data_IF_610370097136
#
_entry.id   IF_610370097136
#
_cell.length_a   1.000
_cell.length_b   1.000
_cell.length_c   1.000
_cell.angle_alpha   90.00
_cell.angle_beta   90.00
_cell.angle_gamma   90.00
#
_symmetry.space_group_name_H-M   'P 1'
#
loop_
_entity.id
_entity.type
_entity.pdbx_description
1 polymer ?
#
# COMPACT_ATOMS: atom_id res chain seq x y z
N UNK A 1 -6.16 -26.89 38.33
CA UNK A 1 -5.93 -25.38 39.01
C UNK A 1 -7.06 -24.76 38.68
N UNK A 2 -8.12 -24.91 39.65
CA UNK A 2 -9.60 -23.91 39.48
C UNK A 2 -9.09 -22.70 38.99
N UNK A 3 -10.10 -22.58 38.13
CA UNK A 3 -10.30 -21.26 37.31
C UNK A 3 -10.75 -20.19 37.89
N UNK A 4 -11.44 -20.55 39.09
CA UNK A 4 -12.33 -19.67 39.81
C UNK A 4 -11.79 -18.72 40.45
N UNK A 5 -10.32 -18.03 40.41
CA UNK A 5 -10.05 -17.74 42.04
C UNK A 5 -9.63 -16.11 40.91
N UNK A 6 -10.31 -15.48 39.69
CA UNK A 6 -9.87 -14.79 38.65
C UNK A 6 -10.78 -13.80 38.58
N UNK A 7 -12.21 -14.35 38.91
CA UNK A 7 -13.62 -13.23 38.07
C UNK A 7 -14.29 -12.68 39.30
N UNK A 8 -13.83 -11.46 39.56
CA UNK A 8 -14.66 -10.52 40.41
C UNK A 8 -16.16 -10.41 39.67
N UNK A 9 -17.25 -11.55 39.43
CA UNK A 9 -18.78 -10.97 38.69
C UNK A 9 -19.12 -9.88 39.62
N UNK A 10 -19.12 -9.09 38.55
CA UNK A 10 -20.14 -7.72 38.73
C UNK A 10 -21.05 -7.96 38.42
N UNK A 11 -22.71 -7.87 38.65
CA UNK A 11 -23.81 -8.33 37.61
C UNK A 11 -24.40 -7.01 37.38
N UNK A 12 -24.11 -6.91 36.00
CA UNK A 12 -24.98 -5.98 35.08
C UNK A 12 -26.29 -6.30 35.00
N UNK A 13 -27.44 -5.24 34.94
CA UNK A 13 -28.77 -5.54 33.71
C UNK A 13 -28.64 -5.72 32.59
N UNK A 14 -29.23 -7.04 32.05
CA UNK A 14 -28.89 -8.07 31.58
C UNK A 14 -30.25 -7.53 30.33
N UNK A 15 -30.29 -6.32 29.68
CA UNK A 15 -31.07 -6.31 29.07
C UNK A 15 -30.39 -6.15 27.19
N UNK A 16 -31.54 -6.42 26.43
CA UNK A 16 -30.96 -6.36 25.04
C UNK A 16 -30.49 -4.81 24.51
N UNK A 17 -31.03 -4.00 24.76
CA UNK A 17 -30.55 -2.39 24.68
C UNK A 17 -29.24 -2.42 25.60
N UNK A 18 -29.08 -2.68 26.63
CA UNK A 18 -27.60 -2.37 27.20
C UNK A 18 -26.44 -3.16 26.58
N UNK A 19 -26.52 -4.47 25.75
CA UNK A 19 -25.98 -5.17 25.41
C UNK A 19 -25.62 -4.73 23.91
N UNK A 20 -26.68 -4.47 23.18
CA UNK A 20 -26.29 -3.17 22.20
C UNK A 20 -25.68 -1.71 22.47
N UNK A 21 -25.76 -1.28 23.82
CA UNK A 21 -24.68 -0.08 23.73
C UNK A 21 -23.38 -0.42 24.10
N UNK A 22 -23.32 -1.82 24.74
CA UNK A 22 -21.25 -2.39 25.27
C UNK A 22 -21.12 -2.96 23.49
N UNK A 23 -21.37 -3.45 22.34
CA UNK A 23 -21.03 -3.42 21.26
C UNK A 23 -20.67 -2.23 20.55
N UNK A 24 -21.65 -1.42 20.69
CA UNK A 24 -20.71 0.29 20.07
C UNK A 24 -19.72 0.90 21.16
N UNK A 25 -19.77 0.46 22.33
CA UNK A 25 -19.01 0.79 23.19
C UNK A 25 -17.47 0.25 22.30
N UNK A 26 -17.80 -1.00 22.14
CA UNK A 26 -16.29 -2.13 21.86
C UNK A 26 -16.00 -1.33 20.74
N UNK A 27 -17.04 -1.07 19.82
CA UNK A 27 -16.18 -0.56 18.22
C UNK A 27 -15.94 0.20 18.36
N UNK A 28 -16.28 2.13 19.32
CA UNK A 28 -15.94 3.05 19.51
C UNK A 28 -14.47 2.61 20.26
N UNK A 29 -14.14 2.04 21.02
CA UNK A 29 -12.78 1.94 21.91
C UNK A 29 -11.45 1.21 20.92
N UNK A 30 -12.11 0.41 20.54
CA UNK A 30 -11.15 -0.60 19.25
C UNK A 30 -10.72 0.85 18.20
N UNK A 31 -11.47 1.39 17.63
CA UNK A 31 -11.43 2.09 16.82
C UNK A 31 -10.68 3.37 16.83
N UNK A 32 -11.13 4.14 17.99
CA UNK A 32 -10.30 5.42 18.69
C UNK A 32 -8.40 4.46 19.08
N UNK A 33 -8.27 3.19 19.65
CA UNK A 33 -6.78 2.99 19.71
C UNK A 33 -6.35 2.53 18.69
N UNK A 34 -6.72 2.49 17.83
CA UNK A 34 -6.12 1.60 16.10
C UNK A 34 -5.52 3.26 15.34
N UNK A 35 -6.30 4.64 15.87
CA UNK A 35 -6.84 5.80 14.82
C UNK A 35 -5.26 6.24 16.33
N UNK A 36 -5.60 6.59 16.94
CA UNK A 36 -4.08 7.00 18.21
C UNK A 36 -3.05 5.97 17.89
N UNK A 37 -2.97 5.02 18.05
CA UNK A 37 -1.22 4.49 17.21
C UNK A 37 -1.04 4.57 16.13
N UNK A 38 -1.67 4.93 15.04
CA UNK A 38 -1.65 5.59 13.75
C UNK A 38 -1.18 7.05 13.63
N UNK A 39 -1.44 7.83 14.59
CA UNK A 39 -0.78 9.01 15.17
C UNK A 39 0.43 9.21 15.61
N UNK A 40 1.24 8.31 16.86
CA UNK A 40 2.24 7.93 16.60
C UNK A 40 3.32 7.57 15.95
N UNK A 41 3.01 7.31 14.29
CA UNK A 41 3.75 6.77 13.41
C UNK A 41 4.41 8.10 12.72
N UNK A 42 5.80 7.45 12.94
CA UNK A 42 6.45 8.58 12.00
C UNK A 42 6.28 9.17 10.58
N UNK A 43 5.38 9.81 10.50
CA UNK A 43 5.39 10.78 8.60
C UNK A 43 6.78 10.41 8.13
N UNK A 44 6.56 9.99 7.25
CA UNK A 44 7.70 9.43 5.81
C UNK A 44 8.11 10.88 5.76
N UNK A 45 9.74 10.99 5.29
CA UNK A 45 10.12 12.24 5.04
C UNK A 45 10.93 12.38 3.53
N UNK A 46 10.00 10.90 2.76
CA UNK A 46 10.90 10.91 1.73
C UNK A 46 9.84 10.47 0.74
N UNK A 47 9.71 10.35 -0.64
CA UNK A 47 8.95 10.29 -1.43
C UNK A 47 8.61 8.73 -1.43
N UNK A 48 7.79 8.23 -1.49
CA UNK A 48 7.28 6.51 -1.16
C UNK A 48 7.14 6.01 -2.85
N UNK A 49 7.93 5.01 -3.51
CA UNK A 49 7.98 4.94 -4.95
C UNK A 49 6.37 4.07 -4.90
N UNK A 50 5.62 3.68 -4.47
CA UNK A 50 4.61 3.06 -4.81
C UNK A 50 3.78 3.98 -5.03
N UNK A 51 3.87 5.36 -4.38
CA UNK A 51 2.70 6.48 -4.54
C UNK A 51 3.44 6.91 -5.99
N UNK A 52 4.33 7.02 -6.56
CA UNK A 52 4.75 7.52 -7.74
C UNK A 52 3.83 7.64 -8.98
N UNK A 53 3.16 6.16 -8.83
CA UNK A 53 1.90 5.63 -10.11
C UNK A 53 0.78 6.94 -9.86
N UNK A 54 0.63 7.61 -8.76
CA UNK A 54 -0.95 8.12 -8.44
C UNK A 54 -0.51 9.68 -9.39
N UNK A 55 -1.72 9.83 -10.07
CA UNK A 55 -2.19 10.59 -11.44
C UNK A 55 -1.48 11.98 -11.35
N UNK A 56 -1.88 12.37 -9.69
CA UNK A 56 -1.65 13.75 -9.42
C UNK A 56 -0.29 14.18 -8.51
N UNK A 57 0.41 14.49 -9.46
CA UNK A 57 2.16 14.68 -8.60
C UNK A 57 1.89 16.14 -7.63
N UNK A 58 0.94 16.83 -7.38
CA UNK A 58 0.85 18.07 -7.07
C UNK A 58 0.36 17.20 -5.28
N UNK A 59 -0.21 16.12 -5.15
CA UNK A 59 -1.00 15.24 -4.13
C UNK A 59 0.40 14.87 -3.70
N UNK A 60 1.31 13.83 -4.69
CA UNK A 60 2.56 13.22 -4.26
C UNK A 60 3.77 14.84 -3.54
N UNK A 61 3.84 15.68 -4.21
CA UNK A 61 4.61 16.85 -3.67
C UNK A 61 4.23 17.21 -2.22
N UNK A 62 2.55 17.50 -1.93
CA UNK A 62 2.04 17.86 -0.54
C UNK A 62 2.77 16.63 0.65
N UNK A 63 2.71 15.28 0.25
CA UNK A 63 3.06 14.36 0.89
C UNK A 63 4.47 14.17 1.68
N UNK A 64 5.29 14.65 0.36
CA UNK A 64 6.51 14.52 0.45
C UNK A 64 6.83 16.11 1.48
N UNK A 65 6.23 17.50 1.41
CA UNK A 65 6.23 18.16 1.86
C UNK A 65 6.41 18.70 3.51
N UNK A 66 5.71 17.14 3.66
CA UNK A 66 4.56 17.29 5.00
C UNK A 66 3.67 17.89 5.42
N UNK A 67 2.95 18.57 4.49
CA UNK A 67 1.51 18.87 4.64
C UNK A 67 0.61 18.24 5.21
N UNK A 68 0.07 19.16 5.74
CA UNK A 68 -1.26 18.67 6.98
C UNK A 68 -2.02 17.88 6.09
N UNK A 69 -2.79 16.33 6.74
CA UNK A 69 -3.90 16.58 5.54
C UNK A 69 -5.03 17.18 6.35
N UNK A 70 -6.03 17.73 5.33
CA UNK A 70 -6.87 18.55 5.69
C UNK A 70 -7.75 18.00 7.07
N UNK A 71 -8.88 18.46 7.44
CA UNK A 71 -10.10 18.42 8.63
C UNK A 71 -10.72 16.84 7.79
N UNK A 72 -10.84 15.94 9.01
CA UNK A 72 -12.00 14.49 8.70
C UNK A 72 -11.22 14.11 7.44
N UNK A 73 -10.08 14.50 6.76
CA UNK A 73 -9.56 13.64 5.66
C UNK A 73 -8.36 12.35 5.89
N UNK A 74 -8.10 12.05 7.30
CA UNK A 74 -7.14 11.26 7.41
C UNK A 74 -7.89 9.85 7.74
N UNK A 75 -6.84 8.78 7.46
CA UNK A 75 -7.09 7.54 7.89
C UNK A 75 -8.17 6.94 8.57
N UNK A 76 -9.38 6.72 8.32
CA UNK A 76 -10.52 5.97 10.03
C UNK A 76 -10.17 4.29 10.34
N UNK A 77 -10.51 3.79 11.16
CA UNK A 77 -9.72 2.80 11.55
C UNK A 77 -10.47 1.37 10.86
N UNK A 78 -11.26 1.54 10.03
CA UNK A 78 -11.72 0.50 8.80
C UNK A 78 -10.15 0.34 7.51
N UNK A 79 -9.90 1.84 7.59
CA UNK A 79 -8.98 1.96 6.66
C UNK A 79 -7.89 1.16 6.86
N UNK A 80 -7.13 1.68 8.23
CA UNK A 80 -6.37 1.20 8.82
C UNK A 80 -6.15 -0.44 9.51
N UNK A 81 -7.14 -0.93 9.41
CA UNK A 81 -7.83 -2.29 9.27
C UNK A 81 -7.05 -2.60 8.19
N UNK A 82 -7.62 -2.00 6.85
CA UNK A 82 -7.67 -2.70 5.60
C UNK A 82 -5.96 -2.92 5.61
N UNK A 83 -5.39 -1.94 5.90
CA UNK A 83 -3.72 -2.01 5.64
C UNK A 83 -3.40 -2.79 6.11
N UNK A 84 -3.23 -3.09 7.60
CA UNK A 84 -3.05 -4.15 8.17
C UNK A 84 -3.44 -5.70 7.66
N UNK A 85 -4.76 -5.95 7.16
CA UNK A 85 -4.44 -7.29 6.43
C UNK A 85 -3.99 -7.25 5.10
N UNK A 86 -3.53 -6.38 4.52
CA UNK A 86 -2.90 -5.86 3.27
C UNK A 86 -1.64 -6.94 3.83
N UNK A 87 -1.30 -6.51 4.68
CA UNK A 87 0.30 -7.08 5.44
C UNK A 87 0.24 -8.49 5.86
N UNK A 88 -1.44 -8.76 6.43
CA UNK A 88 -1.03 -10.37 6.82
C UNK A 88 -1.45 -11.13 5.59
N UNK A 89 -2.22 -10.98 4.86
CA UNK A 89 -2.01 -11.24 3.22
C UNK A 89 -1.03 -11.73 2.65
N UNK A 90 0.15 -10.44 2.43
CA UNK A 90 1.41 -10.84 1.71
C UNK A 90 2.05 -11.60 2.89
N UNK A 91 2.06 -11.46 3.93
CA UNK A 91 2.76 -12.31 4.78
C UNK A 91 2.64 -13.91 4.52
N UNK A 92 0.90 -13.90 4.13
CA UNK A 92 0.32 -15.48 4.24
C UNK A 92 1.28 -16.18 2.88
N UNK A 93 0.66 -15.08 1.92
CA UNK A 93 0.73 -15.59 0.82
C UNK A 93 2.26 -16.14 0.18
N UNK A 94 3.30 -14.88 0.98
CA UNK A 94 4.73 -15.39 0.90
C UNK A 94 5.01 -16.72 1.76
N UNK A 95 4.19 -17.53 2.86
CA UNK A 95 3.90 -18.86 3.41
C UNK A 95 4.03 -20.07 2.15
N UNK A 96 2.82 -19.83 1.40
CA UNK A 96 2.13 -20.62 0.47
C UNK A 96 2.81 -20.49 -0.44
N UNK A 97 4.09 -19.57 -0.96
CA UNK A 97 4.67 -19.90 -1.97
C UNK A 97 5.98 -20.70 -1.83
N UNK A 98 6.19 -20.46 -0.50
CA UNK A 98 7.70 -21.10 0.17
C UNK A 98 7.35 -22.50 0.51
N UNK A 99 5.85 -22.55 1.27
CA UNK A 99 5.50 -24.46 1.32
C UNK A 99 5.24 -24.62 -0.16
N UNK A 100 4.84 -24.04 -1.79
CA UNK A 100 5.00 -24.50 -2.74
C UNK A 100 6.79 -24.88 -3.26
N UNK A 101 7.35 -24.38 -2.66
CA UNK A 101 9.02 -25.02 -2.98
C UNK A 101 9.67 -23.63 -3.79
N UNK A 102 8.89 -22.10 -4.00
CA UNK A 102 9.98 -21.28 -4.48
C UNK A 102 10.94 -20.67 -3.45
N UNK A 103 12.06 -20.21 -4.07
CA UNK A 103 13.24 -19.72 -2.89
C UNK A 103 12.92 -18.35 -2.70
N UNK A 104 11.24 -18.01 -2.40
CA UNK A 104 11.19 -16.21 -1.83
C UNK A 104 11.94 -16.00 -0.99
N UNK A 105 12.35 -14.51 -1.21
CA UNK A 105 13.08 -13.69 -0.22
C UNK A 105 12.11 -12.08 0.43
N UNK A 106 11.83 -12.26 1.11
CA UNK A 106 11.53 -11.00 1.29
C UNK A 106 12.61 -9.95 2.07
N UNK A 107 13.78 -10.18 2.55
CA UNK A 107 14.83 -9.13 3.73
C UNK A 107 15.96 -10.21 3.53
N UNK A 108 16.84 -9.07 3.88
CA UNK A 108 18.22 -9.20 3.57
C UNK A 108 18.83 -10.37 4.48
N UNK A 109 20.09 -10.65 4.99
CA UNK A 109 20.83 -11.28 6.07
C UNK A 109 21.26 -10.55 7.33
N UNK A 110 20.36 -9.65 7.62
CA UNK A 110 20.35 -8.62 8.59
C UNK A 110 18.74 -8.53 8.92
N UNK A 111 17.82 -9.24 8.32
CA UNK A 111 16.43 -8.61 8.54
C UNK A 111 15.82 -7.55 7.91
N UNK A 112 16.49 -6.74 7.27
CA UNK A 112 15.87 -5.52 6.60
C UNK A 112 15.37 -6.18 5.37
N UNK A 113 14.24 -5.59 5.43
CA UNK A 113 13.04 -5.91 3.90
C UNK A 113 14.23 -5.37 3.00
N UNK A 114 13.47 -5.89 1.45
CA UNK A 114 14.94 -5.75 0.55
C UNK A 114 13.90 -4.04 -0.13
N UNK A 115 14.59 -3.66 -0.78
CA UNK A 115 14.64 -2.28 -1.04
C UNK A 115 15.42 -1.22 -1.87
N UNK A 116 15.17 -0.01 -2.26
CA UNK A 116 16.41 0.59 -2.84
C UNK A 116 16.34 2.31 -2.60
N UNK A 117 17.03 3.29 -2.50
CA UNK A 117 17.12 4.45 -1.77
C UNK A 117 17.88 5.51 -3.36
N UNK A 118 17.16 6.30 -3.42
CA UNK A 118 17.65 7.23 -4.64
C UNK A 118 17.44 8.43 -4.34
N UNK A 119 18.23 9.32 -4.86
CA UNK A 119 18.45 10.90 -5.25
C UNK A 119 18.51 11.42 -3.54
N UNK A 120 19.81 10.76 -3.04
CA UNK A 120 20.10 11.23 -1.57
C UNK A 120 19.00 10.63 -0.50
N UNK A 121 18.18 9.58 -0.95
CA UNK A 121 17.75 9.20 0.17
C UNK A 121 15.85 9.96 -0.09
N UNK A 122 15.66 10.77 -0.88
CA UNK A 122 14.39 11.36 -1.05
C UNK A 122 13.58 10.82 -2.33
N UNK A 123 13.65 9.53 -2.41
CA UNK A 123 12.95 8.26 -3.03
C UNK A 123 13.49 7.02 -2.94
N UNK A 124 12.32 6.46 -1.64
CA UNK A 124 12.80 4.75 -1.70
C UNK A 124 11.52 4.37 -1.53
N UNK A 125 11.83 2.92 -1.82
CA UNK A 125 11.05 1.48 -2.38
C UNK A 125 11.39 0.65 -1.55
N UNK A 126 10.29 -0.23 -1.00
CA UNK A 126 10.59 -1.70 -0.54
C UNK A 126 9.71 -2.88 -1.22
N UNK A 127 10.31 -3.21 -1.92
CA UNK A 127 9.33 -4.91 -2.80
C UNK A 127 9.12 -5.52 -1.44
N UNK A 128 7.99 -6.19 -2.13
CA UNK A 128 7.55 -7.66 -0.96
C UNK A 128 8.10 -8.65 -0.77
N UNK A 129 9.28 -8.80 -2.04
CA UNK A 129 10.19 -9.83 -2.03
C UNK A 129 10.88 -9.96 -3.58
N UNK A 130 11.85 -11.03 -3.93
CA UNK A 130 12.71 -11.52 -5.00
C UNK A 130 12.34 -13.20 -4.76
N UNK A 131 12.02 -13.56 -5.58
CA UNK A 131 11.95 -15.53 -5.90
C UNK A 131 13.23 -15.49 -6.91
N UNK A 132 14.28 -16.55 -6.31
CA UNK A 132 15.37 -16.52 -6.46
C UNK A 132 15.39 -17.75 -7.37
N UNK A 133 14.68 -19.03 -7.01
CA UNK A 133 14.82 -20.09 -8.00
C UNK A 133 13.41 -20.24 -7.42
N UNK A 134 12.50 -21.97 -8.26
CA UNK A 134 11.62 -22.52 -8.04
C UNK A 134 10.96 -23.73 -8.61
N UNK A 135 9.76 -24.11 -8.94
CA UNK A 135 9.35 -25.45 -9.10
C UNK A 135 9.16 -25.01 -11.04
N UNK A 136 8.89 -23.76 -10.97
CA UNK A 136 8.25 -23.71 -12.75
C UNK A 136 9.27 -23.89 -13.83
N UNK A 137 9.28 -23.92 -14.80
CA UNK A 137 10.59 -24.31 -15.77
C UNK A 137 10.36 -22.87 -16.56
N UNK A 138 11.24 -21.78 -15.83
CA UNK A 138 11.16 -20.42 -16.00
C UNK A 138 12.76 -19.71 -15.47
N UNK A 139 13.10 -18.20 -16.02
CA UNK A 139 14.20 -17.82 -15.66
C UNK A 139 14.32 -16.85 -14.45
N UNK A 140 15.25 -16.91 -13.40
CA UNK A 140 14.92 -16.46 -12.20
C UNK A 140 16.57 -15.28 -12.22
N UNK A 141 16.82 -14.66 -10.96
CA UNK A 141 15.64 -14.25 -9.90
C UNK A 141 14.37 -13.53 -10.68
N UNK A 142 13.37 -13.37 -9.94
CA UNK A 142 12.41 -12.24 -10.46
C UNK A 142 11.36 -11.61 -9.08
N UNK A 143 11.14 -10.28 -9.62
CA UNK A 143 10.63 -9.76 -8.72
C UNK A 143 9.37 -10.06 -8.16
N UNK A 144 9.23 -10.26 -6.66
CA UNK A 144 7.56 -11.07 -6.07
C UNK A 144 7.07 -9.54 -5.87
N UNK A 145 5.41 -8.82 -5.78
CA UNK A 145 4.80 -8.15 -5.70
C UNK A 145 3.50 -8.63 -5.19
N UNK A 146 2.80 -8.29 -4.03
CA UNK A 146 1.66 -9.25 -3.91
C UNK A 146 0.25 -8.01 -3.02
N UNK A 147 -0.41 -8.52 -3.39
CA UNK A 147 -1.55 -7.64 -3.38
C UNK A 147 -3.10 -8.24 -2.69
N UNK A 148 -4.00 -7.37 -2.33
CA UNK A 148 -5.36 -7.68 -2.11
C UNK A 148 -6.22 -6.87 -2.50
N UNK A 149 -7.45 -7.26 -2.63
CA UNK A 149 -8.53 -6.91 -3.42
C UNK A 149 -9.83 -7.12 -3.23
N UNK A 150 -10.78 -6.52 -3.20
CA UNK A 150 -12.45 -6.80 -3.36
C UNK A 150 -12.61 -7.95 -4.14
N UNK A 151 -13.81 -8.34 -4.54
CA UNK A 151 -13.75 -9.75 -5.39
C UNK A 151 -14.19 -8.58 -6.54
N UNK A 152 -14.95 -7.46 -6.72
CA UNK A 152 -15.21 -6.27 -7.52
C UNK A 152 -13.73 -5.78 -8.52
N UNK A 153 -12.55 -5.66 -7.64
CA UNK A 153 -11.40 -4.99 -8.12
C UNK A 153 -10.87 -6.37 -8.70
N UNK A 154 -10.76 -7.78 -8.02
CA UNK A 154 -9.99 -8.68 -8.48
C UNK A 154 -10.66 -8.77 -9.78
N UNK A 155 -12.33 -9.01 -10.23
CA UNK A 155 -12.11 -9.56 -11.50
C UNK A 155 -12.23 -8.18 -12.44
N UNK A 156 -11.79 -7.44 -11.87
CA UNK A 156 -11.02 -6.87 -12.95
C UNK A 156 -9.33 -6.65 -13.59
N UNK A 157 -8.74 -7.50 -12.43
CA UNK A 157 -7.55 -7.80 -12.49
C UNK A 157 -7.39 -9.11 -13.30
N UNK A 158 -8.11 -10.51 -13.27
CA UNK A 158 -8.33 -11.27 -14.52
C UNK A 158 -9.05 -10.65 -15.66
N UNK A 159 -9.68 -9.63 -15.56
CA UNK A 159 -10.12 -9.74 -17.07
C UNK A 159 -9.33 -8.82 -17.77
N UNK A 160 -8.59 -8.00 -17.30
CA UNK A 160 -8.29 -6.25 -18.07
C UNK A 160 -6.47 -6.82 -17.24
N UNK A 161 -5.98 -7.50 -16.99
CA UNK A 161 -4.62 -7.21 -16.66
C UNK A 161 -4.00 -6.14 -15.63
N UNK A 162 -3.39 -6.64 -14.65
CA UNK A 162 -2.66 -5.24 -13.82
C UNK A 162 -2.23 -3.58 -14.68
N UNK A 163 -2.08 -3.60 -15.63
CA UNK A 163 -1.60 -2.46 -16.25
C UNK A 163 -2.92 -1.70 -16.44
N UNK A 164 -4.35 -2.48 -17.09
CA UNK A 164 -4.70 -1.95 -17.20
C UNK A 164 -5.96 -1.51 -16.02
N UNK A 165 -6.22 -3.03 -15.14
CA UNK A 165 -6.89 -2.84 -13.84
C UNK A 165 -6.32 -1.68 -13.01
N UNK A 166 -4.72 -1.16 -12.90
CA UNK A 166 -4.64 -0.16 -11.68
C UNK A 166 -3.09 -0.04 -12.62
N UNK A 167 -2.74 1.07 -13.36
CA UNK A 167 -2.07 1.63 -13.48
C UNK A 167 -0.99 2.03 -12.68
N UNK A 168 -1.41 2.44 -11.00
CA UNK A 168 -0.86 2.88 -10.37
C UNK A 168 0.36 1.42 -9.80
N UNK A 169 -0.31 -0.02 -9.80
CA UNK A 169 0.78 -0.57 -9.41
C UNK A 169 1.66 -1.17 -10.83
N UNK A 170 0.85 -1.23 -12.21
CA UNK A 170 2.17 -1.13 -13.30
C UNK A 170 3.33 -0.25 -12.78
N UNK A 171 3.38 0.92 -12.72
CA UNK A 171 4.17 1.95 -12.84
C UNK A 171 4.89 1.62 -10.90
N UNK A 172 4.41 1.41 -9.92
CA UNK A 172 5.19 0.65 -9.06
C UNK A 172 6.17 -0.18 -9.29
N UNK A 173 5.40 -1.76 -10.13
CA UNK A 173 6.46 -2.56 -10.73
C UNK A 173 7.42 -2.78 -11.51
N UNK A 174 7.47 -1.44 -12.66
CA UNK A 174 8.31 -1.50 -13.26
C UNK A 174 9.89 -0.36 -12.51
N UNK A 175 8.93 1.20 -11.70
CA UNK A 175 9.73 1.00 -11.49
C UNK A 175 10.73 0.13 -9.96
N UNK A 176 10.03 -0.32 -9.44
CA UNK A 176 10.68 -2.09 -8.44
C UNK A 176 11.77 -2.87 -9.42
N UNK A 177 11.10 -3.30 -10.30
CA UNK A 177 12.15 -4.04 -11.59
C UNK A 177 13.38 -3.23 -11.95
N UNK A 178 13.57 -1.50 -12.28
CA UNK A 178 14.36 -0.71 -12.76
C UNK A 178 15.38 -0.56 -11.80
N UNK A 179 14.88 -0.23 -10.15
CA UNK A 179 16.07 0.49 -9.17
C UNK A 179 16.52 -1.15 -8.39
N UNK A 180 15.68 -2.40 -8.84
CA UNK A 180 16.09 -3.28 -7.86
C UNK A 180 17.00 -4.09 -9.01
N UNK A 181 17.49 -3.83 -10.34
CA UNK A 181 18.12 -4.97 -10.96
C UNK A 181 17.50 -5.73 -11.45
N UNK A 182 16.20 -6.01 -11.62
CA UNK A 182 15.58 -7.10 -11.95
C UNK A 182 14.74 -7.13 -13.56
N UNK A 183 15.58 -6.76 -14.14
CA UNK A 183 14.96 -6.50 -15.35
C UNK A 183 14.56 -7.39 -16.48
N UNK A 184 15.68 -8.32 -15.95
CA UNK A 184 15.74 -9.59 -17.06
C UNK A 184 14.30 -10.20 -16.97
N UNK A 185 13.88 -10.66 -16.19
CA UNK A 185 12.87 -11.68 -15.97
C UNK A 185 11.83 -10.85 -15.36
N UNK A 186 10.31 -11.39 -15.78
CA UNK A 186 8.97 -10.77 -15.28
C UNK A 186 8.81 -10.77 -13.93
N UNK A 187 8.22 -9.68 -13.42
CA UNK A 187 7.65 -9.80 -12.17
C UNK A 187 6.24 -10.39 -11.86
N UNK A 188 6.37 -11.53 -10.77
CA UNK A 188 5.31 -12.59 -10.49
C UNK A 188 4.17 -11.78 -9.38
N UNK A 189 3.48 -10.98 -10.10
CA UNK A 189 2.29 -10.18 -9.45
C UNK A 189 1.31 -11.12 -8.96
N UNK A 190 1.01 -10.74 -7.63
CA UNK A 190 0.22 -11.78 -6.97
C UNK A 190 -1.35 -10.81 -6.70
N UNK A 191 -2.61 -11.45 -6.54
CA UNK A 191 -3.57 -10.83 -6.20
C UNK A 191 -4.50 -11.25 -5.59
N UNK A 192 -4.43 -11.38 -3.74
CA UNK A 192 -6.03 -12.38 -3.18
C UNK A 192 -6.89 -11.24 -3.18
N UNK A 193 -7.96 -12.05 -3.26
CA UNK A 193 -9.20 -11.95 -3.44
C UNK A 193 -9.93 -12.02 -1.55
N UNK A 194 -9.82 -11.03 -1.23
CA UNK A 194 -10.52 -11.18 0.18
C UNK A 194 -11.55 -11.32 0.55
N UNK A 195 -12.44 -11.80 -0.39
CA UNK A 195 -13.66 -12.02 -0.34
C UNK A 195 -14.03 -13.57 -0.72
N UNK A 196 -13.15 -14.11 -1.56
CA UNK A 196 -13.28 -15.72 -1.90
C UNK A 196 -11.97 -16.60 -1.74
N UNK A 197 -10.99 -15.64 -0.89
CA UNK A 197 -9.54 -16.44 -0.79
C UNK A 197 -9.03 -17.09 -2.45
N UNK A 198 -8.96 -16.61 -3.47
CA UNK A 198 -8.92 -16.44 -4.76
C UNK A 198 -7.93 -15.97 -5.09
N UNK A 199 -6.41 -16.42 -5.52
CA UNK A 199 -5.63 -15.83 -6.22
C UNK A 199 -5.28 -15.94 -7.85
N UNK A 200 -4.91 -14.53 -7.89
CA UNK A 200 -4.95 -14.49 -9.24
C UNK A 200 -3.30 -14.18 -9.59
N UNK A 201 -2.85 -14.54 -10.32
CA UNK A 201 -1.17 -14.71 -11.24
C UNK A 201 -1.37 -14.07 -12.57
N UNK A 202 -0.28 -12.94 -12.42
CA UNK A 202 0.72 -12.17 -13.82
C UNK A 202 1.87 -12.42 -13.51
N UNK A 203 2.53 -12.25 -14.91
CA UNK A 203 4.06 -12.31 -15.05
C UNK A 203 4.05 -10.96 -15.97
N UNK A 204 4.68 -9.85 -15.26
CA UNK A 204 4.37 -8.54 -15.59
C UNK A 204 5.95 -8.45 -16.08
N UNK A 205 6.13 -8.58 -17.37
CA UNK A 205 7.52 -7.91 -18.35
C UNK A 205 8.29 -6.27 -17.89
N UNK A 206 9.23 -6.06 -18.09
CA UNK A 206 9.63 -5.34 -17.78
C UNK A 206 9.33 -4.00 -18.21
N UNK A 207 8.58 -2.80 -18.41
CA UNK A 207 8.29 -1.90 -19.09
C UNK A 207 9.28 -0.62 -18.41
N UNK A 208 10.29 -0.59 -19.46
CA UNK A 208 11.58 0.72 -19.73
C UNK A 208 10.76 1.67 -19.36
N UNK A 209 10.12 2.15 -20.46
CA UNK A 209 9.47 3.32 -21.10
C UNK A 209 8.41 3.94 -19.80
N UNK A 210 7.86 3.01 -18.98
CA UNK A 210 6.91 3.71 -17.95
C UNK A 210 7.73 3.66 -17.02
N UNK A 211 8.91 2.80 -16.47
CA UNK A 211 10.16 3.20 -15.42
C UNK A 211 10.51 4.71 -15.24
N UNK A 212 10.96 5.02 -16.86
CA UNK A 212 11.30 6.03 -17.45
C UNK A 212 10.83 7.37 -16.69
N UNK A 213 9.68 6.97 -17.30
CA UNK A 213 8.15 8.13 -17.72
C UNK A 213 8.10 8.50 -15.78
N UNK A 214 8.21 7.45 -14.75
CA UNK A 214 7.71 7.76 -13.04
C UNK A 214 8.85 8.41 -12.68
N UNK A 215 10.26 7.64 -13.13
CA UNK A 215 11.40 8.26 -12.16
C UNK A 215 11.60 9.68 -13.08
N UNK A 216 11.62 10.45 -14.11
CA UNK A 216 11.24 11.63 -14.39
C UNK A 216 10.07 12.57 -13.42
N UNK A 217 9.23 11.79 -13.67
CA UNK A 217 8.24 12.12 -12.78
C UNK A 217 8.80 12.14 -11.00
N UNK A 218 9.44 11.82 -10.51
CA UNK A 218 9.81 12.07 -9.33
C UNK A 218 10.77 13.37 -9.51
N UNK A 219 12.10 13.24 -10.25
CA UNK A 219 12.96 14.32 -10.47
C UNK A 219 11.91 15.88 -10.41
N UNK A 220 10.45 15.95 -11.03
CA UNK A 220 10.20 17.35 -11.91
C UNK A 220 9.59 17.28 -10.07
N UNK A 221 9.04 16.41 -9.32
CA UNK A 221 8.50 16.55 -7.95
C UNK A 221 9.46 17.14 -6.76
N UNK A 222 10.39 16.79 -7.29
CA UNK A 222 11.61 16.89 -6.01
C UNK A 222 12.50 18.25 -6.73
N UNK A 223 12.22 19.05 -7.75
CA UNK A 223 13.23 20.05 -8.10
C UNK A 223 12.00 21.10 -7.96
N UNK A 224 10.84 21.23 -8.43
CA UNK A 224 9.64 21.98 -8.33
C UNK A 224 9.88 22.02 -6.40
N UNK A 225 9.43 21.28 -5.85
CA UNK A 225 9.92 21.46 -4.28
C UNK A 225 11.01 22.23 -3.43
N UNK A 226 12.37 21.77 -4.10
CA UNK A 226 13.47 22.83 -3.59
C UNK A 226 13.63 24.03 -4.47
N UNK A 227 12.67 23.83 -5.03
CA UNK A 227 12.56 25.61 -5.99
C UNK A 227 11.03 26.40 -5.01
N UNK A 228 10.98 25.76 -4.07
CA UNK A 228 9.43 26.37 -3.74
C UNK A 228 7.96 26.23 -4.30
N UNK A 229 8.11 25.42 -5.49
CA UNK A 229 7.14 25.71 -6.48
C UNK A 229 6.40 24.76 -6.51
N UNK A 230 4.74 25.23 -6.28
CA UNK A 230 3.91 24.22 -6.37
C UNK A 230 3.45 23.85 -7.56
N UNK A 231 3.47 22.33 -8.09
CA UNK A 231 2.74 21.32 -8.98
C UNK A 231 1.54 21.89 -9.55
N UNK A 232 1.13 22.17 -10.78
CA UNK A 232 -0.46 22.22 -10.86
C UNK A 232 -1.06 21.21 -10.92
N UNK A 233 -2.56 21.31 -10.50
CA UNK A 233 -3.66 20.60 -9.78
C UNK A 233 -3.51 19.99 -11.50
N UNK A 234 -4.36 18.53 -11.30
CA UNK A 234 -4.56 17.98 -12.09
C UNK A 234 -5.93 18.00 -12.88
N UNK A 235 -6.36 18.90 -12.03
CA UNK A 235 -7.96 19.25 -12.98
C UNK A 235 -8.24 20.62 -12.74
N UNK A 236 -9.43 21.17 -13.69
CA UNK A 236 -10.00 22.87 -13.26
C UNK A 236 -11.03 22.64 -12.40
N UNK A 237 -11.57 21.35 -12.10
CA UNK A 237 -12.73 21.23 -11.16
C UNK A 237 -12.08 20.63 -9.43
N UNK A 238 -12.54 20.65 -8.22
CA UNK A 238 -12.47 20.42 -7.02
C UNK A 238 -13.39 19.13 -6.84
N UNK A 239 -14.60 19.21 -7.88
CA UNK A 239 -15.12 18.03 -8.03
C UNK A 239 -14.94 16.95 -8.82
N UNK A 240 -13.49 16.98 -9.73
CA UNK A 240 -13.27 15.88 -10.59
C UNK A 240 -12.80 14.96 -9.42
N UNK A 241 -12.99 13.64 -10.14
CA UNK A 241 -12.90 12.24 -9.54
C UNK A 241 -11.74 12.29 -7.92
N UNK A 242 -9.87 12.10 -8.84
CA UNK A 242 -8.84 12.41 -8.07
C UNK A 242 -8.84 13.74 -7.07
N UNK A 243 -9.62 14.55 -6.99
CA UNK A 243 -9.47 15.41 -6.16
C UNK A 243 -10.34 15.08 -5.15
N UNK A 244 -12.03 15.25 -5.28
CA UNK A 244 -13.24 15.09 -4.44
C UNK A 244 -12.55 13.85 -3.52
N UNK A 245 -11.86 12.86 -3.34
CA UNK A 245 -11.24 11.87 -2.68
C UNK A 245 -9.52 11.92 -2.00
N UNK A 246 -9.34 13.63 -2.38
CA UNK A 246 -8.15 13.67 -1.93
C UNK A 246 -7.78 14.12 -0.42
N UNK A 247 -6.46 13.54 0.34
CA UNK A 247 -6.99 14.08 1.76
C UNK A 247 -6.08 15.56 1.86
N UNK A 248 -5.84 16.29 0.55
CA UNK A 248 -5.48 17.96 0.16
C UNK A 248 -6.63 18.56 -0.45
N UNK A 249 -7.76 18.10 -0.34
CA UNK A 249 -8.65 18.85 -0.89
C UNK A 249 -8.62 20.30 -0.84
N UNK A 250 -8.97 20.67 0.26
CA UNK A 250 -9.48 22.13 0.93
C UNK A 250 -7.93 22.35 0.29
N UNK A 251 -6.84 22.18 1.33
CA UNK A 251 -5.65 23.25 1.01
C UNK A 251 -5.34 23.50 -0.41
N UNK A 252 -5.71 22.17 -1.43
CA UNK A 252 -4.86 22.56 -2.66
C UNK A 252 -5.96 23.53 -3.46
N UNK A 253 -7.27 23.50 -3.36
CA UNK A 253 -8.43 24.60 -3.88
C UNK A 253 -8.46 26.18 -3.05
N UNK A 254 -7.84 26.17 -1.79
CA UNK A 254 -7.96 27.34 -0.82
C UNK A 254 -6.41 28.38 -1.55
N UNK A 255 -6.02 28.05 -1.93
CA UNK A 255 -4.64 28.68 -2.59
C UNK A 255 -5.03 29.02 -3.88
#
# INVERSE_FOLDING_TARGET
VAFSTLIQTQSYPKTKSHFKMLEQDISDIIDKAIVDRNKEVKKRTYIGASSLGDSCSRKIQYRYMGQPVDDNRDFDAKTLRIFQFGHEIEFSVAGWLRQAGFDLRVEDKNGEQFGFSIAEGEVKGHIDGVICNGPLDTAYPMLWECKSANEKKFKEFQTKGVAVANPVYAAQVALYQAYMQLTDNPCLFTVLNKNTSEIYYEFIPFNKALAQEISDKAVVILEATKANEMLPRIAQSRDYFACKYCEFQDSCWSS
#
